data_IF_015157317176
#
_entry.id   IF_015157317176
#
_cell.length_a   1.000
_cell.length_b   1.000
_cell.length_c   1.000
_cell.angle_alpha   90.00
_cell.angle_beta   90.00
_cell.angle_gamma   90.00
#
_symmetry.space_group_name_H-M   'P 1'
#
loop_
_entity.id
_entity.type
_entity.pdbx_description
1 polymer ?
#
# COMPACT_ATOMS: atom_id res chain seq x y z
N UNK A 1 -6.28 16.76 9.42
CA UNK A 1 -6.31 17.30 8.11
C UNK A 1 -6.65 15.61 7.14
N UNK A 2 -7.95 15.99 6.68
CA UNK A 2 -8.28 14.39 5.71
C UNK A 2 -7.72 14.48 4.48
N UNK A 3 -7.21 13.58 4.04
CA UNK A 3 -6.33 13.76 2.77
C UNK A 3 -7.01 12.35 2.31
N UNK A 4 -7.54 11.95 0.91
CA UNK A 4 -7.74 11.31 -0.02
C UNK A 4 -6.57 11.07 -0.94
N UNK A 5 -6.16 10.21 -1.62
CA UNK A 5 -5.57 10.11 -2.94
C UNK A 5 -5.95 8.22 -2.88
N UNK A 6 -5.59 8.38 -4.86
CA UNK A 6 -5.30 6.73 -5.17
C UNK A 6 -4.29 6.77 -6.13
N UNK A 7 -4.06 5.44 -6.61
CA UNK A 7 -2.63 4.96 -7.06
C UNK A 7 -3.13 4.02 -8.08
N UNK A 8 -2.37 4.14 -8.56
CA UNK A 8 -1.90 2.85 -10.03
C UNK A 8 -0.50 1.96 -9.65
N UNK A 9 -1.21 0.43 -8.78
CA UNK A 9 0.30 0.06 -8.29
C UNK A 9 0.68 -1.05 -9.59
N UNK A 10 1.88 -1.28 -9.74
CA UNK A 10 2.66 -2.37 -10.63
C UNK A 10 3.62 -2.96 -9.73
N UNK A 11 3.25 -4.57 -10.35
CA UNK A 11 4.19 -5.35 -9.10
C UNK A 11 5.43 -5.45 -9.82
N UNK A 12 6.59 -5.10 -9.22
CA UNK A 12 7.92 -4.79 -10.17
C UNK A 12 8.60 -6.50 -9.71
N UNK A 13 7.89 -7.26 -8.70
CA UNK A 13 8.86 -8.46 -7.89
C UNK A 13 7.68 -9.36 -7.00
N UNK A 14 7.72 -10.54 -7.25
CA UNK A 14 7.08 -11.61 -6.61
C UNK A 14 7.66 -12.82 -6.16
N UNK A 15 7.42 -13.27 -5.25
CA UNK A 15 8.29 -14.50 -4.69
C UNK A 15 7.22 -15.18 -3.59
N UNK A 16 6.76 -16.08 -4.56
CA UNK A 16 5.53 -17.18 -3.40
C UNK A 16 6.11 -18.37 -2.90
N UNK A 17 5.95 -18.75 -1.77
CA UNK A 17 6.28 -20.63 -1.47
C UNK A 17 4.93 -20.76 -1.05
N UNK A 18 4.70 -21.99 -1.87
CA UNK A 18 3.23 -23.03 -1.25
C UNK A 18 3.72 -23.71 0.04
N UNK A 19 2.66 -23.41 1.38
CA UNK A 19 2.68 -23.91 2.42
C UNK A 19 2.54 -26.18 2.24
N UNK A 20 1.57 -25.87 1.47
CA UNK A 20 1.37 -27.51 1.32
C UNK A 20 0.55 -28.18 2.25
N UNK A 21 -0.01 -27.37 2.90
CA UNK A 21 -0.98 -27.59 4.16
C UNK A 21 -2.16 -27.64 3.63
N UNK A 22 -2.69 -27.03 2.84
CA UNK A 22 -4.52 -27.11 2.44
C UNK A 22 -4.18 -26.54 0.66
N UNK A 23 -4.94 -26.85 -0.51
CA UNK A 23 -5.00 -26.23 -1.72
C UNK A 23 -4.44 -24.86 -1.49
N UNK A 24 -3.93 -24.33 -2.47
CA UNK A 24 -3.79 -22.52 -2.70
C UNK A 24 -2.96 -21.69 -1.28
N UNK A 25 -2.61 -22.34 -0.10
CA UNK A 25 -2.12 -21.95 0.70
C UNK A 25 -0.43 -21.75 0.69
N UNK A 26 -0.29 -20.41 0.39
CA UNK A 26 0.98 -19.71 -0.02
C UNK A 26 1.59 -18.52 0.94
N UNK A 27 2.71 -18.37 1.27
CA UNK A 27 3.39 -16.78 1.34
C UNK A 27 4.02 -16.47 0.68
N UNK A 28 3.63 -14.89 0.09
CA UNK A 28 4.00 -14.13 -0.91
C UNK A 28 4.65 -12.54 -0.72
N UNK A 29 5.61 -12.42 -0.90
CA UNK A 29 6.44 -11.19 -0.83
C UNK A 29 6.07 -10.69 -1.82
N UNK A 30 5.70 -9.00 -2.39
CA UNK A 30 5.91 -8.37 -3.04
C UNK A 30 5.82 -7.22 -3.25
N UNK A 31 6.90 -6.75 -4.20
CA UNK A 31 7.58 -5.52 -4.38
C UNK A 31 6.71 -4.62 -5.49
N UNK A 32 6.15 -3.68 -5.00
CA UNK A 32 5.06 -2.86 -6.24
C UNK A 32 5.27 -1.61 -6.27
N UNK A 33 5.59 -0.38 -7.35
CA UNK A 33 5.87 0.60 -7.58
C UNK A 33 4.62 1.70 -7.73
N UNK A 34 4.43 2.53 -7.31
CA UNK A 34 2.70 2.94 -7.60
C UNK A 34 2.80 4.57 -8.67
N UNK A 35 1.93 4.94 -9.01
CA UNK A 35 1.81 6.43 -9.68
C UNK A 35 0.35 6.82 -9.28
N UNK A 36 0.66 8.38 -9.03
CA UNK A 36 -0.79 8.55 -8.48
C UNK A 36 -1.61 8.46 -9.68
N UNK A 37 -3.27 8.36 -9.00
CA UNK A 37 -3.96 9.05 -10.21
C UNK A 37 -5.17 9.99 -9.58
N UNK A 38 -5.07 9.96 -8.28
CA UNK A 38 -5.41 11.15 -7.58
C UNK A 38 -4.80 11.88 -6.25
N UNK A 39 -4.19 12.76 -6.01
CA UNK A 39 -3.85 13.10 -4.48
C UNK A 39 -3.55 14.77 -4.68
N UNK A 40 -3.72 15.27 -3.50
CA UNK A 40 -3.66 16.88 -3.17
C UNK A 40 -1.90 16.85 -2.97
N UNK A 41 -1.45 18.39 -3.85
CA UNK A 41 -0.22 18.94 -3.45
C UNK A 41 -0.04 19.33 -2.31
N UNK A 42 0.86 18.65 -1.23
CA UNK A 42 0.54 19.24 0.04
C UNK A 42 2.32 20.28 -0.21
N UNK A 43 2.57 20.29 1.52
CA UNK A 43 4.04 21.23 1.67
C UNK A 43 4.98 20.25 1.25
N UNK A 44 5.22 18.99 1.07
CA UNK A 44 6.36 18.38 0.61
C UNK A 44 6.55 18.50 -0.74
N UNK A 45 5.73 19.03 -1.41
CA UNK A 45 5.56 19.41 -3.02
C UNK A 45 5.21 18.28 -3.83
N UNK A 46 5.87 18.19 -5.15
CA UNK A 46 5.10 17.07 -6.02
C UNK A 46 5.14 15.90 -5.87
N UNK A 47 4.67 14.46 -5.92
CA UNK A 47 5.26 13.17 -6.26
C UNK A 47 6.24 13.05 -6.88
N UNK A 48 7.01 12.21 -6.28
CA UNK A 48 8.11 11.65 -6.98
C UNK A 48 8.30 10.25 -7.50
N UNK A 49 7.92 8.87 -6.05
CA UNK A 49 8.02 8.37 -6.20
C UNK A 49 7.03 7.04 -5.05
N UNK A 50 6.38 6.17 -5.25
CA UNK A 50 6.18 5.56 -4.39
C UNK A 50 6.32 3.88 -4.44
N UNK A 51 7.18 3.05 -3.62
CA UNK A 51 7.71 1.87 -3.40
C UNK A 51 6.68 1.15 -2.58
N UNK A 52 6.01 0.17 -2.19
CA UNK A 52 5.72 -0.47 -1.63
C UNK A 52 6.41 -2.21 -1.52
N UNK A 53 6.33 -2.64 0.01
CA UNK A 53 6.31 -4.53 -0.22
C UNK A 53 5.80 -4.63 1.18
N UNK A 54 5.13 -5.96 0.53
CA UNK A 54 4.03 -6.48 1.45
C UNK A 54 4.47 -7.95 1.70
N UNK A 55 3.76 -8.77 2.48
CA UNK A 55 3.81 -9.47 3.09
C UNK A 55 2.10 -10.62 2.81
N UNK A 56 2.05 -11.66 2.51
CA UNK A 56 0.67 -12.21 2.64
C UNK A 56 0.66 -13.44 2.50
N UNK A 57 -0.15 -14.10 3.46
CA UNK A 57 -0.86 -14.84 4.20
C UNK A 57 -1.80 -15.46 3.30
N UNK A 58 -1.61 -16.01 2.14
CA UNK A 58 -3.15 -16.56 1.83
C UNK A 58 -3.73 -17.75 1.48
N UNK A 59 -4.72 -18.26 1.58
CA UNK A 59 -4.95 -19.71 1.45
C UNK A 59 -6.59 -19.44 0.70
N UNK A 60 -7.03 -19.98 -0.63
CA UNK A 60 -8.04 -20.33 -1.03
C UNK A 60 -8.92 -18.82 -1.57
N UNK A 61 -7.92 -17.42 -1.48
CA UNK A 61 -8.13 -16.40 -2.16
C UNK A 61 -8.14 -14.99 -1.28
N UNK A 62 -8.74 -16.04 0.34
CA UNK A 62 -8.40 -14.72 1.33
C UNK A 62 -6.84 -14.84 2.43
N UNK A 63 -7.17 -13.90 3.22
CA UNK A 63 -5.71 -13.55 3.82
C UNK A 63 -4.96 -12.72 4.45
N UNK A 64 -4.59 -12.65 5.47
CA UNK A 64 -4.10 -11.19 6.29
C UNK A 64 -2.97 -10.68 5.01
N UNK A 65 -2.43 -9.30 5.34
CA UNK A 65 -1.06 -8.98 4.64
C UNK A 65 -1.00 -7.81 5.65
N UNK A 66 0.35 -7.65 4.96
CA UNK A 66 0.92 -6.43 5.75
C UNK A 66 2.37 -6.16 4.87
N UNK A 67 2.72 -4.95 5.28
CA UNK A 67 4.05 -4.58 4.79
C UNK A 67 4.68 -2.83 4.74
N UNK A 68 5.24 -2.16 4.37
CA UNK A 68 5.97 -1.07 4.79
C UNK A 68 5.79 -0.16 2.62
N UNK A 69 5.35 1.22 2.84
CA UNK A 69 5.42 1.71 1.83
C UNK A 69 6.00 3.19 2.42
N UNK A 70 7.18 3.58 1.27
CA UNK A 70 7.63 4.77 0.79
C UNK A 70 7.14 5.69 -0.25
N UNK A 71 6.55 7.07 0.20
CA UNK A 71 6.29 7.62 -0.71
C UNK A 71 7.28 9.22 -0.84
N UNK A 72 7.71 9.16 -1.97
CA UNK A 72 8.27 10.37 -1.83
C UNK A 72 7.86 11.58 -2.65
N UNK A 73 8.39 12.87 -2.28
CA UNK A 73 7.91 13.94 -2.69
C UNK A 73 9.16 15.14 -3.24
N UNK A 74 8.65 15.99 -3.79
CA UNK A 74 9.67 16.68 -3.71
C UNK A 74 10.66 17.35 -3.13
N UNK A 75 10.04 17.54 -1.56
CA UNK A 75 10.82 17.73 -0.54
C UNK A 75 10.61 17.13 0.59
N UNK A 76 10.78 15.63 0.61
CA UNK A 76 10.52 14.98 1.81
C UNK A 76 10.16 13.52 1.62
N UNK A 77 9.77 12.34 2.36
CA UNK A 77 9.68 11.44 2.28
C UNK A 77 8.78 10.78 3.42
N UNK A 78 7.00 10.10 3.03
CA UNK A 78 6.71 9.72 4.44
C UNK A 78 6.66 8.09 4.10
N UNK A 79 7.25 7.51 5.18
CA UNK A 79 7.35 5.89 5.80
C UNK A 79 6.13 5.50 6.32
N UNK A 80 5.43 4.33 5.61
CA UNK A 80 4.16 4.03 6.79
C UNK A 80 4.25 2.37 6.68
N UNK A 81 3.52 2.20 7.54
CA UNK A 81 3.31 0.49 7.76
C UNK A 81 1.36 0.72 7.69
N UNK A 82 1.35 -1.16 6.77
CA UNK A 82 0.33 -1.04 6.79
C UNK A 82 -0.22 -2.52 7.27
N UNK A 83 -1.49 -2.97 6.98
CA UNK A 83 -1.87 -4.02 7.19
C UNK A 83 -3.14 -4.50 6.93
N UNK A 84 -3.89 -5.62 6.55
CA UNK A 84 -4.91 -5.65 6.13
C UNK A 84 -5.46 -7.16 6.10
N UNK A 85 -6.47 -7.61 5.01
CA UNK A 85 -6.35 -8.48 5.06
C UNK A 85 -7.34 -8.76 3.42
N UNK A 86 -7.34 -9.81 2.65
CA UNK A 86 -7.89 -10.38 1.60
C UNK A 86 -9.36 -10.99 1.47
N UNK A 87 -10.47 -10.27 0.47
CA UNK A 87 -11.90 -11.12 0.88
C UNK A 87 -11.70 -11.61 -0.38
N UNK A 88 -12.02 -13.13 -0.35
CA UNK A 88 -12.16 -13.65 -1.55
C UNK A 88 -13.17 -13.50 -2.27
N UNK A 89 -14.25 -13.36 -1.81
CA UNK A 89 -15.64 -12.89 -2.20
C UNK A 89 -16.11 -11.77 -2.96
N UNK A 90 -15.35 -10.90 -2.68
CA UNK A 90 -15.03 -9.58 -3.47
C UNK A 90 -13.87 -9.25 -3.71
N UNK A 91 -12.79 -9.95 -3.51
CA UNK A 91 -11.51 -9.85 -4.05
C UNK A 91 -10.51 -8.69 -3.87
N UNK A 92 -11.42 -8.00 -3.02
CA UNK A 92 -10.78 -6.35 -2.22
C UNK A 92 -9.87 -6.90 -0.84
N UNK A 93 -8.49 -6.20 -0.99
CA UNK A 93 -8.24 -6.00 0.01
C UNK A 93 -8.23 -4.65 0.53
N UNK A 94 -8.46 -5.23 1.87
CA UNK A 94 -8.81 -3.77 2.82
C UNK A 94 -7.77 -3.59 3.95
N UNK A 95 -8.34 -2.21 4.88
CA UNK A 95 -7.24 -2.66 6.13
C UNK A 95 -6.89 -1.07 6.76
N UNK A 96 -6.02 -1.40 7.33
CA UNK A 96 -5.24 0.47 7.98
C UNK A 96 -4.00 0.84 7.77
N UNK A 97 -3.50 1.89 7.67
CA UNK A 97 -1.90 1.97 7.50
C UNK A 97 -1.69 3.55 8.53
N UNK A 98 -0.74 3.68 8.74
CA UNK A 98 0.13 4.46 10.04
C UNK A 98 1.21 4.95 9.59
N UNK A 99 2.23 5.92 9.56
CA UNK A 99 2.99 6.54 9.40
C UNK A 99 3.77 6.45 10.53
N UNK A 100 5.22 6.26 10.39
CA UNK A 100 6.09 5.82 11.61
C UNK A 100 7.36 6.75 11.68
N UNK A 101 7.53 7.76 10.04
CA UNK A 101 8.64 8.48 9.94
C UNK A 101 8.56 9.38 9.02
N UNK A 102 8.95 10.50 8.68
CA UNK A 102 8.97 11.41 7.22
C UNK A 102 10.75 11.72 7.45
N UNK A 103 11.12 12.60 6.34
CA UNK A 103 11.97 13.51 6.08
C UNK A 103 11.55 14.54 5.49
N UNK A 104 12.93 15.46 5.62
CA UNK A 104 12.18 16.41 4.85
C UNK A 104 11.57 17.59 5.49
N UNK A 105 10.45 18.20 4.87
CA UNK A 105 9.75 18.75 5.19
C UNK A 105 8.09 18.22 5.91
N UNK A 106 8.62 16.44 5.92
CA UNK A 106 7.77 15.50 6.24
C UNK A 106 8.31 14.86 7.60
N UNK A 107 9.26 15.45 8.36
CA UNK A 107 10.20 14.92 9.23
C UNK A 107 9.30 15.05 10.91
N UNK A 108 8.28 15.45 10.91
CA UNK A 108 7.47 15.92 12.03
C UNK A 108 5.75 14.79 11.67
N UNK A 109 6.22 14.72 10.32
CA UNK A 109 4.33 14.04 9.67
C UNK A 109 4.00 12.58 10.68
N UNK A 110 3.06 12.95 11.30
CA UNK A 110 1.72 11.70 11.93
C UNK A 110 0.90 11.78 10.77
N UNK A 111 0.47 10.60 10.70
CA UNK A 111 -0.89 10.12 9.59
C UNK A 111 -1.23 8.27 9.99
N UNK A 112 -2.57 8.34 9.67
CA UNK A 112 -3.13 7.17 9.71
C UNK A 112 -4.58 7.39 9.20
N UNK A 113 -5.34 5.95 8.88
CA UNK A 113 -6.29 6.07 7.86
C UNK A 113 -6.51 4.73 7.61
N UNK A 114 -7.26 4.40 6.47
CA UNK A 114 -7.76 3.35 5.81
C UNK A 114 -7.54 3.23 3.96
N UNK A 115 -7.84 2.21 4.03
CA UNK A 115 -6.69 2.04 2.15
C UNK A 115 -7.89 0.54 1.82
N UNK A 116 -7.92 0.61 0.52
CA UNK A 116 -8.67 -0.58 -0.39
C UNK A 116 -7.93 -0.81 -1.20
N UNK A 117 -7.28 -1.90 -1.83
CA UNK A 117 -6.92 -2.52 -3.07
C UNK A 117 -7.11 -3.60 -3.75
N UNK A 118 -7.70 -2.92 -4.98
CA UNK A 118 -8.82 -3.93 -6.07
C UNK A 118 -7.93 -4.23 -7.23
N UNK A 119 -8.34 -5.55 -7.84
CA UNK A 119 -7.86 -5.65 -9.28
C UNK A 119 -7.38 -4.29 -10.40
N UNK A 120 -6.84 -3.96 -11.12
CA UNK A 120 -6.74 -3.02 -11.80
C UNK A 120 -6.92 -3.75 -13.41
N UNK A 121 -5.99 -3.14 -14.38
CA UNK A 121 -6.79 -3.59 -15.97
C UNK A 121 -5.89 -4.90 -16.18
N UNK A 122 -4.76 -4.96 -15.87
CA UNK A 122 -4.15 -6.34 -16.02
C UNK A 122 -3.50 -7.06 -14.96
N UNK A 123 -3.32 -8.68 -15.02
CA UNK A 123 -2.73 -9.44 -13.71
C UNK A 123 -1.87 -8.44 -12.49
N UNK A 124 -1.08 -7.41 -13.22
CA UNK A 124 0.32 -7.26 -12.18
C UNK A 124 -0.25 -5.55 -11.98
N UNK A 125 -1.26 -5.32 -12.08
CA UNK A 125 -1.74 -3.93 -11.43
C UNK A 125 -3.25 -4.06 -10.27
N UNK A 126 -2.84 -3.11 -9.90
CA UNK A 126 -4.01 -2.61 -8.76
C UNK A 126 -4.22 -1.28 -9.21
N UNK A 127 -5.29 -1.00 -8.09
CA UNK A 127 -5.94 -0.02 -7.74
C UNK A 127 -5.57 0.30 -6.34
N UNK A 128 -5.60 1.33 -5.76
CA UNK A 128 -5.40 1.66 -4.11
C UNK A 128 -5.81 2.93 -3.90
N UNK A 129 -6.68 2.92 -3.32
CA UNK A 129 -7.53 4.11 -2.56
C UNK A 129 -7.41 4.20 -1.33
N UNK A 130 -6.97 4.92 -0.71
CA UNK A 130 -6.71 5.41 0.64
C UNK A 130 -7.12 6.34 0.73
N UNK A 131 -7.49 6.63 2.58
CA UNK A 131 -7.44 8.33 3.63
C UNK A 131 -7.46 8.22 4.74
N UNK A 132 -7.35 9.52 5.07
CA UNK A 132 -7.01 9.42 6.54
C UNK A 132 -6.30 10.84 6.93
N UNK A 133 -6.09 11.23 8.33
CA UNK A 133 -5.90 12.13 8.58
C UNK A 133 -4.51 12.40 8.55
N UNK A 134 -3.61 13.21 8.78
CA UNK A 134 -2.34 13.78 8.93
C UNK A 134 -1.68 14.89 9.39
N UNK A 135 -1.25 14.94 10.40
CA UNK A 135 -0.30 15.84 11.37
C UNK A 135 1.01 16.40 10.77
N UNK A 136 1.27 17.55 10.94
CA UNK A 136 2.63 17.60 10.40
C UNK A 136 3.13 18.72 11.75
#
# INVERSE_FOLDING_TARGET
>A
MKRKASFKLRVTRREALYVHDEPDHSLTLTEMEGVPLQYEVGVAGEFVSRRSVNFHDRAQGSGPMQGYAITTYQYGSVFSRFEGKRDAKTKVTSGTWKTYKGTGKLATVKGKGTFSVKAGDTPDEFILAMEGDYEI
#
